data_IF_621165309038
#
_entry.id   IF_621165309038
#
_cell.length_a   1.000
_cell.length_b   1.000
_cell.length_c   1.000
_cell.angle_alpha   90.00
_cell.angle_beta   90.00
_cell.angle_gamma   90.00
#
_symmetry.space_group_name_H-M   'P 1'
#
loop_
_entity.id
_entity.type
_entity.pdbx_description
1 polymer ?
#
# COMPACT_ATOMS: atom_id res chain seq x y z
N UNK A 1 6.86 0.52 5.33
CA UNK A 1 5.85 -0.06 4.67
C UNK A 1 5.77 -0.05 3.50
N UNK A 2 5.04 -1.10 2.95
CA UNK A 2 5.43 -1.60 1.33
C UNK A 2 3.85 -1.39 0.18
N UNK A 3 3.60 -1.07 -0.44
CA UNK A 3 2.27 -1.04 -1.09
C UNK A 3 2.33 -1.42 -2.73
N UNK A 4 1.41 -2.10 -2.77
CA UNK A 4 0.85 -2.15 -4.29
C UNK A 4 -0.29 -1.70 -4.32
N UNK A 5 -0.57 -1.39 -5.75
CA UNK A 5 -1.90 -1.21 -6.22
C UNK A 5 -2.58 -2.45 -6.85
N UNK A 6 -3.79 -2.31 -6.50
CA UNK A 6 -4.85 -3.24 -7.09
C UNK A 6 -6.08 -2.36 -8.15
N UNK A 7 -6.43 -2.71 -9.62
CA UNK A 7 -7.68 -2.70 -9.87
C UNK A 7 -9.15 -3.24 -9.23
N UNK A 8 -8.71 -4.35 -8.82
CA UNK A 8 -9.95 -4.56 -8.02
C UNK A 8 -9.44 -5.38 -7.03
N UNK A 9 -10.59 -5.14 -6.09
CA UNK A 9 -10.02 -6.01 -4.59
C UNK A 9 -11.42 -6.58 -4.60
N UNK A 10 -11.42 -8.07 -3.77
CA UNK A 10 -12.46 -8.73 -3.26
C UNK A 10 -12.42 -9.37 -1.95
N UNK A 11 -12.83 -9.23 -0.97
CA UNK A 11 -12.91 -9.60 0.38
C UNK A 11 -13.44 -10.40 0.50
N UNK A 12 -12.84 -11.88 0.63
CA UNK A 12 -13.65 -13.19 0.47
C UNK A 12 -13.04 -13.64 1.60
N UNK A 13 -12.12 -13.36 2.95
CA UNK A 13 -12.20 -13.58 3.78
C UNK A 13 -12.84 -13.60 4.99
N UNK A 14 -13.33 -14.43 6.05
CA UNK A 14 -14.33 -14.57 7.10
C UNK A 14 -13.80 -13.40 7.83
N UNK A 15 -13.08 -12.55 7.88
CA UNK A 15 -12.97 -11.25 8.25
C UNK A 15 -13.22 -10.39 7.72
N UNK A 16 -13.78 -10.63 6.59
CA UNK A 16 -14.58 -9.58 5.46
C UNK A 16 -13.89 -8.16 4.85
N UNK A 17 -14.71 -7.37 4.76
CA UNK A 17 -13.78 -6.13 4.58
C UNK A 17 -13.24 -4.99 5.59
N UNK A 18 -11.97 -4.70 5.01
CA UNK A 18 -11.44 -3.95 6.18
C UNK A 18 -12.21 -2.95 7.09
N UNK A 19 -12.08 -2.11 8.15
CA UNK A 19 -12.36 -1.11 8.83
C UNK A 19 -11.90 0.24 8.51
N UNK A 20 -12.40 1.17 7.70
CA UNK A 20 -11.61 2.47 6.98
C UNK A 20 -11.88 3.28 8.07
N UNK A 21 -10.82 4.29 8.47
CA UNK A 21 -10.62 5.17 8.97
C UNK A 21 -10.22 6.22 7.79
N UNK A 22 -10.64 8.08 7.69
CA UNK A 22 -10.20 8.87 6.72
C UNK A 22 -9.39 9.55 7.76
N UNK A 23 -8.32 9.66 6.83
CA UNK A 23 -7.04 9.62 7.51
C UNK A 23 -6.49 11.42 7.21
N UNK A 24 -7.12 11.37 5.61
CA UNK A 24 -7.50 12.86 5.68
C UNK A 24 -9.01 13.18 4.76
N UNK A 25 -9.24 13.98 5.43
CA UNK A 25 -10.67 14.28 5.29
C UNK A 25 -10.90 14.45 3.49
N UNK A 26 -11.61 13.69 2.50
CA UNK A 26 -11.62 13.42 1.33
C UNK A 26 -10.83 13.35 0.18
N UNK A 27 -9.32 12.78 0.77
CA UNK A 27 -8.18 12.55 0.15
C UNK A 27 -7.84 10.82 0.53
N UNK A 28 -7.50 10.57 1.87
CA UNK A 28 -6.92 9.88 2.35
C UNK A 28 -7.81 8.73 3.32
N UNK A 29 -8.36 7.23 2.81
CA UNK A 29 -8.53 6.20 3.97
C UNK A 29 -7.48 5.33 3.82
N UNK A 30 -7.62 4.36 5.52
CA UNK A 30 -7.31 3.93 5.53
C UNK A 30 -7.88 2.65 6.12
N UNK A 31 -7.03 0.95 5.15
CA UNK A 31 -8.33 0.26 6.11
C UNK A 31 -7.50 -0.92 6.82
N UNK A 32 -8.46 -1.33 7.91
CA UNK A 32 -7.47 -2.00 9.53
C UNK A 32 -8.64 -3.23 9.31
N UNK A 33 -7.40 -4.31 9.95
CA UNK A 33 -8.12 -5.80 10.53
C UNK A 33 -8.49 -5.54 12.15
N UNK A 34 -10.21 -5.13 11.67
CA UNK A 34 -11.28 -5.26 13.04
C UNK A 34 -10.58 -5.79 14.40
N UNK A 35 -10.21 -6.71 14.27
CA UNK A 35 -9.61 -7.37 15.52
C UNK A 35 -8.58 -7.69 15.99
N UNK A 36 -7.33 -7.44 15.36
CA UNK A 36 -6.17 -7.13 15.51
C UNK A 36 -5.34 -5.89 15.11
N UNK A 37 -6.35 -4.83 14.78
CA UNK A 37 -5.75 -3.45 13.98
C UNK A 37 -4.97 -3.59 12.96
N UNK A 38 -4.08 -4.32 12.35
CA UNK A 38 -3.58 -4.29 11.34
C UNK A 38 -3.69 -3.63 9.85
N UNK A 39 -3.01 -3.05 9.70
CA UNK A 39 -2.99 -2.28 8.42
C UNK A 39 -3.04 -2.96 7.07
N UNK A 40 -4.11 -2.78 6.08
CA UNK A 40 -4.11 -3.76 5.41
C UNK A 40 -4.37 -3.37 3.68
N UNK A 41 -4.92 -1.95 4.17
CA UNK A 41 -5.34 -1.43 2.66
C UNK A 41 -5.27 0.15 2.66
N UNK A 42 -5.76 0.83 2.00
CA UNK A 42 -5.35 2.34 1.45
C UNK A 42 -6.04 2.69 0.70
N UNK A 43 -6.99 3.58 0.19
CA UNK A 43 -7.84 4.61 -0.97
C UNK A 43 -7.36 5.86 -0.81
N UNK A 44 -6.83 6.28 -2.02
CA UNK A 44 -6.27 7.61 -2.11
C UNK A 44 -6.99 8.61 -2.98
N UNK A 45 -7.69 9.36 -3.37
CA UNK A 45 -8.11 10.30 -3.68
C UNK A 45 -7.70 10.38 -5.25
N UNK A 46 -6.84 10.42 -5.21
CA UNK A 46 -5.82 10.59 -6.61
C UNK A 46 -5.39 9.71 -7.51
N UNK A 47 -5.63 8.04 -6.77
CA UNK A 47 -5.15 7.04 -7.11
C UNK A 47 -6.07 5.96 -7.84
N UNK A 48 -6.61 5.79 -8.55
CA UNK A 48 -7.47 4.63 -8.98
C UNK A 48 -7.52 3.60 -8.92
N UNK A 49 -6.19 3.00 -8.16
CA UNK A 49 -6.42 1.64 -6.99
C UNK A 49 -6.23 1.56 -6.23
N UNK A 50 -6.70 0.22 -5.29
CA UNK A 50 -6.61 0.41 -3.93
C UNK A 50 -5.05 -0.05 -3.73
N UNK A 51 -4.25 0.59 -2.75
CA UNK A 51 -2.96 0.32 -2.10
C UNK A 51 -3.41 -0.69 -1.23
N UNK A 52 -2.77 -2.67 -1.76
CA UNK A 52 -2.86 -2.97 -0.67
C UNK A 52 -1.24 -3.35 -0.01
N UNK A 53 -1.53 -3.19 1.64
CA UNK A 53 0.27 -3.96 1.81
C UNK A 53 0.88 -5.06 1.72
N UNK A 54 1.89 -4.88 1.20
CA UNK A 54 2.30 -6.06 0.35
C UNK A 54 2.56 -7.27 1.74
N UNK A 55 2.46 -7.07 2.93
CA UNK A 55 3.42 -7.69 3.90
C UNK A 55 1.94 -9.03 4.29
N UNK A 56 0.89 -8.22 4.14
CA UNK A 56 -0.57 -8.56 4.35
C UNK A 56 -0.76 -9.45 3.13
N UNK A 57 -0.01 -10.46 2.69
CA UNK A 57 -0.42 -10.90 1.54
C UNK A 57 0.53 -12.62 1.35
N UNK A 58 -0.12 -13.68 1.05
CA UNK A 58 0.69 -14.94 1.63
C UNK A 58 1.95 -15.19 0.79
N UNK A 59 1.67 -14.89 -0.40
CA UNK A 59 2.75 -14.98 -1.45
C UNK A 59 3.40 -13.88 -1.85
N UNK A 60 4.59 -13.47 -1.22
CA UNK A 60 5.09 -12.27 -1.59
C UNK A 60 6.22 -12.23 -3.07
N UNK A 61 6.67 -13.06 -3.28
CA UNK A 61 7.39 -13.62 -4.08
C UNK A 61 7.14 -13.52 -5.53
N UNK A 62 6.19 -13.00 -6.46
CA UNK A 62 6.15 -12.18 -7.47
C UNK A 62 6.88 -11.43 -7.97
N UNK A 63 7.16 -11.52 -9.17
CA UNK A 63 8.06 -10.14 -9.62
C UNK A 63 7.46 -8.87 -10.01
N UNK A 64 6.09 -9.10 -10.38
CA UNK A 64 5.40 -7.78 -10.61
C UNK A 64 5.21 -6.93 -8.63
N UNK A 65 5.87 -7.55 -7.39
CA UNK A 65 5.67 -7.79 -6.20
C UNK A 65 7.30 -7.03 -5.81
N UNK A 66 8.20 -6.39 -7.05
CA UNK A 66 9.37 -6.10 -6.77
C UNK A 66 9.17 -4.10 -6.55
N UNK A 67 9.46 -3.54 -5.34
CA UNK A 67 9.54 -1.88 -5.21
C UNK A 67 10.20 -1.28 -6.29
N UNK A 68 9.53 -0.62 -7.12
CA UNK A 68 9.78 0.18 -8.42
C UNK A 68 9.99 1.76 -7.62
N UNK A 69 9.28 2.06 -6.46
CA UNK A 69 9.84 3.30 -5.58
C UNK A 69 10.09 3.20 -3.90
N UNK A 70 10.32 4.51 -3.75
CA UNK A 70 10.48 4.48 -2.08
C UNK A 70 10.10 6.00 -1.82
N UNK A 71 9.20 6.20 -1.34
CA UNK A 71 8.52 7.82 -0.93
C UNK A 71 9.93 8.11 0.39
N UNK A 72 9.92 9.37 0.56
CA UNK A 72 10.82 9.96 1.50
C UNK A 72 12.39 9.48 1.46
N UNK A 73 12.84 9.09 0.34
CA UNK A 73 13.98 8.45 0.22
C UNK A 73 15.08 9.15 0.73
N UNK A 74 15.17 10.22 0.56
CA UNK A 74 15.85 11.19 1.10
C UNK A 74 16.16 11.07 3.11
N UNK A 75 15.14 10.18 3.74
CA UNK A 75 15.08 9.84 5.22
C UNK A 75 15.30 8.70 4.96
N UNK A 76 15.82 7.52 4.24
CA UNK A 76 16.58 6.63 4.40
C UNK A 76 17.09 6.33 4.90
N UNK A 77 17.37 5.22 5.97
CA UNK A 77 18.29 4.98 6.57
C UNK A 77 19.67 4.36 5.87
N UNK A 78 20.83 4.19 6.45
CA UNK A 78 22.07 4.31 5.44
C UNK A 78 22.27 2.74 5.18
N UNK A 79 22.20 1.65 5.93
CA UNK A 79 22.06 0.62 5.48
C UNK A 79 20.81 0.05 4.36
N UNK A 80 19.91 1.13 4.55
CA UNK A 80 18.62 0.67 3.32
C UNK A 80 19.39 0.66 1.86
N UNK A 81 19.28 -0.47 0.99
CA UNK A 81 19.60 -0.48 -0.43
C UNK A 81 18.50 0.65 -1.26
N UNK A 82 18.80 1.25 -1.84
CA UNK A 82 17.76 2.36 -2.06
C UNK A 82 17.52 1.78 -3.77
N UNK A 83 16.04 1.74 -4.26
CA UNK A 83 15.42 1.05 -4.59
C UNK A 83 15.58 2.25 -6.07
N UNK A 84 15.60 1.10 -6.98
CA UNK A 84 16.08 1.61 -8.59
C UNK A 84 15.49 2.69 -9.22
N UNK A 85 15.68 3.45 -9.39
CA UNK A 85 14.32 4.84 -10.24
C UNK A 85 14.19 4.31 -11.25
N UNK A 86 13.29 3.31 -11.38
CA UNK A 86 12.71 3.06 -13.18
C UNK A 86 11.44 4.47 -13.09
N UNK A 87 11.71 5.12 -14.14
CA UNK A 87 11.05 6.37 -14.31
C UNK A 87 10.56 7.18 -13.63
N UNK A 88 10.15 8.15 -13.79
CA UNK A 88 9.80 9.48 -12.86
C UNK A 88 7.56 9.39 -13.15
N UNK A 89 7.13 8.62 -11.70
CA UNK A 89 5.66 9.05 -11.61
C UNK A 89 4.94 10.31 -11.22
N UNK A 90 4.61 11.17 -12.60
CA UNK A 90 4.21 12.33 -11.65
C UNK A 90 3.20 12.66 -10.42
N UNK A 91 3.05 11.86 -9.86
CA UNK A 91 2.15 12.06 -8.44
C UNK A 91 2.72 12.87 -7.73
N UNK A 92 2.75 14.48 -8.07
CA UNK A 92 3.02 15.73 -6.87
C UNK A 92 2.03 15.68 -6.08
#
# INVERSE_FOLDING_TARGET
MWWVGFETVTWTGEGGEPTWYETFEGEAKRGFCPTCGSRLAAIDSNIPEIGINVTALDDTSGPDLVPIHASFRDNAVHWLPLVPETEHSTAG
#
